data_IF_431279625878
#
_entry.id   IF_431279625878
#
_cell.length_a   1.000
_cell.length_b   1.000
_cell.length_c   1.000
_cell.angle_alpha   90.00
_cell.angle_beta   90.00
_cell.angle_gamma   90.00
#
_symmetry.space_group_name_H-M   'P 1'
#
loop_
_entity.id
_entity.type
_entity.pdbx_description
1 polymer ?
#
# COMPACT_ATOMS: atom_id res chain seq x y z
N UNK A 1 12.43 -39.78 -21.33
CA UNK A 1 11.94 -38.96 -21.48
C UNK A 1 12.23 -37.95 -20.68
N UNK A 2 11.88 -37.91 -19.36
CA UNK A 2 11.62 -36.89 -18.02
C UNK A 2 13.42 -36.43 -17.55
N UNK A 3 14.13 -36.80 -17.49
CA UNK A 3 15.58 -36.60 -17.78
C UNK A 3 16.11 -35.64 -18.78
N UNK A 4 15.96 -36.09 -19.83
CA UNK A 4 15.72 -34.91 -21.21
C UNK A 4 14.84 -33.60 -20.99
N UNK A 5 13.60 -33.70 -20.45
CA UNK A 5 12.58 -32.46 -20.34
C UNK A 5 13.34 -31.77 -19.25
N UNK A 6 13.94 -32.11 -17.58
CA UNK A 6 14.14 -31.42 -16.68
C UNK A 6 14.99 -31.28 -17.06
N UNK A 7 16.60 -31.80 -17.86
CA UNK A 7 18.06 -31.19 -18.22
C UNK A 7 17.90 -29.86 -19.15
N UNK A 8 16.79 -29.90 -19.94
CA UNK A 8 16.68 -28.48 -21.30
C UNK A 8 16.00 -27.60 -20.58
N UNK A 9 15.03 -27.61 -19.56
CA UNK A 9 13.92 -26.85 -19.02
C UNK A 9 14.76 -26.32 -17.83
N UNK A 10 16.33 -27.26 -16.82
CA UNK A 10 16.80 -26.71 -15.76
C UNK A 10 18.03 -25.59 -16.55
N UNK A 11 18.13 -25.99 -18.04
CA UNK A 11 19.06 -24.86 -18.61
C UNK A 11 18.57 -23.62 -19.07
N UNK A 12 17.47 -23.65 -19.28
CA UNK A 12 16.52 -22.39 -19.91
C UNK A 12 15.77 -21.69 -19.00
N UNK A 13 16.03 -21.99 -17.37
CA UNK A 13 14.94 -21.54 -15.84
C UNK A 13 16.22 -20.84 -15.21
N UNK A 14 17.59 -22.15 -15.23
CA UNK A 14 17.94 -21.67 -14.41
C UNK A 14 18.82 -20.43 -14.36
N UNK A 15 18.97 -19.92 -15.01
CA UNK A 15 19.71 -18.10 -15.13
C UNK A 15 18.31 -17.44 -14.63
N UNK A 16 17.50 -17.37 -14.74
CA UNK A 16 15.85 -16.61 -13.87
C UNK A 16 16.05 -16.83 -12.80
N UNK A 17 15.90 -18.48 -12.12
CA UNK A 17 15.92 -18.76 -10.51
C UNK A 17 17.56 -17.89 -10.57
N UNK A 18 18.58 -17.99 -10.94
CA UNK A 18 19.87 -17.07 -10.07
C UNK A 18 19.21 -15.88 -10.17
N UNK A 19 18.82 -15.34 -10.79
CA UNK A 19 18.20 -13.79 -11.24
C UNK A 19 16.98 -13.42 -10.38
N UNK A 20 16.41 -14.34 -10.05
CA UNK A 20 15.21 -13.89 -8.74
C UNK A 20 15.20 -14.72 -7.44
N UNK A 21 16.31 -15.09 -7.21
CA UNK A 21 16.83 -15.83 -5.89
C UNK A 21 17.79 -14.65 -5.29
N UNK A 22 18.50 -14.23 -6.45
CA UNK A 22 19.61 -12.84 -6.06
C UNK A 22 19.10 -11.60 -5.70
N UNK A 23 17.46 -11.44 -6.34
CA UNK A 23 16.95 -10.26 -6.49
C UNK A 23 15.80 -9.86 -5.16
N UNK A 24 15.46 -11.79 -4.51
CA UNK A 24 14.53 -11.64 -3.71
C UNK A 24 15.68 -11.15 -2.43
N UNK A 25 16.90 -11.11 -2.39
CA UNK A 25 17.81 -10.90 -0.82
C UNK A 25 18.17 -9.24 -1.24
N UNK A 26 18.22 -8.90 -2.29
CA UNK A 26 18.53 -7.55 -2.43
C UNK A 26 16.85 -6.91 -1.87
N UNK A 27 15.85 -7.30 -2.52
CA UNK A 27 14.50 -6.62 -1.62
C UNK A 27 14.71 -7.10 -0.59
N UNK A 28 15.02 -7.42 0.35
CA UNK A 28 15.24 -7.06 1.71
C UNK A 28 15.76 -6.36 2.43
N UNK A 29 16.82 -5.39 1.62
CA UNK A 29 17.54 -4.58 2.19
C UNK A 29 16.81 -3.04 0.94
N UNK A 30 16.27 -3.24 0.09
CA UNK A 30 15.69 -2.33 -0.42
C UNK A 30 14.40 -2.65 -0.28
N UNK A 31 13.45 -2.90 0.46
CA UNK A 31 12.12 -2.45 0.83
C UNK A 31 11.26 -2.29 -0.28
N UNK A 32 11.57 -2.76 -1.54
CA UNK A 32 11.01 -3.33 -2.55
C UNK A 32 10.70 -2.15 -3.80
N UNK A 33 9.62 -1.65 -4.50
CA UNK A 33 9.53 -0.69 -5.32
C UNK A 33 9.34 0.37 -4.95
N UNK A 34 10.56 1.60 -5.00
CA UNK A 34 10.26 3.03 -4.18
C UNK A 34 8.66 3.65 -4.51
N UNK A 35 8.64 3.91 -3.09
CA UNK A 35 7.56 4.99 -2.99
C UNK A 35 7.23 5.49 -1.89
N UNK A 36 6.07 6.56 -1.22
CA UNK A 36 6.03 6.89 -0.44
C UNK A 36 5.28 5.81 0.72
N UNK A 37 6.06 5.82 1.98
CA UNK A 37 5.36 5.06 2.75
C UNK A 37 4.04 5.97 3.44
N UNK A 38 3.07 4.98 4.37
CA UNK A 38 2.26 5.81 4.89
C UNK A 38 3.08 6.90 6.30
N UNK A 39 3.87 6.52 7.06
CA UNK A 39 4.64 7.30 8.25
C UNK A 39 5.29 8.37 7.32
N UNK A 40 6.21 7.89 6.48
CA UNK A 40 6.45 9.50 5.78
C UNK A 40 5.61 10.60 5.19
N UNK A 41 4.79 9.84 4.50
CA UNK A 41 3.70 10.79 4.48
C UNK A 41 3.01 11.43 5.22
N UNK A 42 2.88 11.24 6.31
CA UNK A 42 2.24 11.76 7.20
C UNK A 42 2.89 12.66 8.75
N UNK A 43 4.37 12.14 8.12
CA UNK A 43 5.52 12.87 8.94
C UNK A 43 5.38 14.20 7.61
N UNK A 44 5.18 14.22 6.78
CA UNK A 44 5.50 15.17 5.58
C UNK A 44 3.86 16.46 5.86
N UNK A 45 3.37 15.89 6.04
CA UNK A 45 1.69 16.36 5.66
C UNK A 45 1.58 17.80 7.38
N UNK A 46 1.17 18.77 6.08
CA UNK A 46 1.39 19.90 7.19
C UNK A 46 0.03 19.96 8.84
N UNK A 47 0.28 20.43 9.27
CA UNK A 47 -0.79 20.44 10.47
C UNK A 47 -1.89 20.95 10.41
N UNK A 48 -2.88 20.12 10.69
CA UNK A 48 -4.22 20.96 10.33
C UNK A 48 -4.78 21.96 11.31
N UNK A 49 -5.08 22.75 11.14
CA UNK A 49 -5.81 24.11 11.30
C UNK A 49 -7.19 23.87 11.51
N UNK A 50 -8.13 23.24 13.03
CA UNK A 50 -9.25 23.19 13.26
C UNK A 50 -10.12 23.86 13.08
N UNK A 51 -9.87 25.64 13.25
CA UNK A 51 -10.31 26.55 13.77
C UNK A 51 -10.69 27.34 12.55
N UNK A 52 -10.09 26.77 11.32
CA UNK A 52 -10.87 26.96 9.96
C UNK A 52 -12.02 26.25 9.05
N UNK A 53 -12.22 24.42 9.98
CA UNK A 53 -13.30 24.01 9.67
C UNK A 53 -14.88 24.64 9.88
N UNK A 54 -15.32 24.74 9.26
CA UNK A 54 -16.13 25.74 8.73
C UNK A 54 -17.58 25.41 8.58
N UNK A 55 -17.64 23.55 8.09
CA UNK A 55 -18.69 22.75 8.19
C UNK A 55 -18.73 21.16 8.07
N UNK A 56 -19.57 20.53 8.27
CA UNK A 56 -19.23 19.05 8.70
C UNK A 56 -18.86 18.36 7.31
N UNK A 57 -18.52 17.37 6.93
CA UNK A 57 -18.64 16.25 5.87
C UNK A 57 -19.67 16.70 5.38
N UNK A 58 -20.28 16.12 6.31
CA UNK A 58 -22.51 15.83 5.63
C UNK A 58 -22.89 17.44 4.94
N UNK A 59 -22.43 18.89 5.49
CA UNK A 59 -22.84 19.82 4.90
C UNK A 59 -21.89 19.99 3.37
N UNK A 60 -20.74 19.76 3.59
CA UNK A 60 -19.87 20.07 2.47
C UNK A 60 -20.04 19.34 0.99
N UNK A 61 -20.65 17.93 1.47
CA UNK A 61 -21.23 17.21 0.10
C UNK A 61 -22.42 17.88 -0.47
N UNK A 62 -23.38 17.97 0.71
CA UNK A 62 -24.34 18.95 0.36
C UNK A 62 -24.61 20.00 -0.52
N UNK A 63 -23.94 20.82 -0.38
CA UNK A 63 -22.98 22.24 -0.53
C UNK A 63 -23.00 22.09 -1.88
N UNK A 64 -21.68 21.23 -2.17
CA UNK A 64 -21.18 20.58 -3.46
C UNK A 64 -22.47 19.76 -4.31
N UNK A 65 -23.40 19.21 -3.54
CA UNK A 65 -24.60 18.56 -4.76
C UNK A 65 -23.74 17.52 -5.68
N UNK A 66 -22.87 16.64 -4.96
CA UNK A 66 -22.03 15.74 -5.26
C UNK A 66 -23.04 14.14 -4.31
N UNK A 67 -22.80 13.23 -5.69
CA UNK A 67 -23.69 12.16 -4.94
C UNK A 67 -22.32 11.09 -5.10
N UNK A 68 -21.43 11.08 -3.74
CA UNK A 68 -20.45 10.36 -3.69
C UNK A 68 -20.53 9.39 -2.93
N UNK A 69 -20.30 7.90 -3.81
CA UNK A 69 -19.66 6.78 -3.07
C UNK A 69 -18.71 6.37 -2.62
N UNK A 70 -18.53 6.86 -1.43
CA UNK A 70 -17.15 6.49 -0.33
C UNK A 70 -17.32 5.65 0.27
N UNK A 71 -15.82 4.95 0.74
CA UNK A 71 -15.91 3.93 1.48
C UNK A 71 -14.92 4.34 2.93
N UNK A 72 -14.34 5.85 2.79
CA UNK A 72 -13.74 6.14 3.81
C UNK A 72 -13.51 8.08 3.73
N UNK A 73 -13.37 8.36 4.95
CA UNK A 73 -13.20 10.16 4.72
C UNK A 73 -12.19 10.25 5.80
N UNK A 74 -11.65 11.21 5.15
CA UNK A 74 -10.06 11.73 5.85
C UNK A 74 -10.45 13.67 5.86
N UNK A 75 -10.06 13.82 7.00
CA UNK A 75 -9.73 15.25 6.81
C UNK A 75 -8.49 15.75 7.23
N UNK A 76 -8.07 16.29 6.34
CA UNK A 76 -6.52 16.77 6.13
C UNK A 76 -6.06 18.61 5.62
N UNK A 77 -5.72 18.55 6.22
CA UNK A 77 -4.84 20.02 5.05
C UNK A 77 -4.25 20.09 3.57
N UNK A 78 -4.76 20.51 2.75
CA UNK A 78 -4.64 20.36 1.23
C UNK A 78 -4.40 21.96 0.57
N UNK A 79 -3.30 22.25 -0.01
CA UNK A 79 -2.89 23.65 -0.16
C UNK A 79 -3.04 24.61 0.67
N UNK A 80 -2.93 24.38 2.19
CA UNK A 80 -3.15 25.20 3.46
C UNK A 80 -4.66 25.47 3.90
N UNK A 81 -5.32 24.94 3.09
CA UNK A 81 -6.89 25.08 3.52
C UNK A 81 -7.22 23.62 3.77
N UNK A 82 -8.64 23.34 5.09
CA UNK A 82 -8.81 22.08 5.66
C UNK A 82 -9.93 21.32 4.61
N UNK A 83 -9.57 20.49 4.22
CA UNK A 83 -10.57 19.39 3.05
C UNK A 83 -10.88 18.28 3.69
N UNK A 84 -11.82 17.86 3.74
CA UNK A 84 -12.56 16.43 3.54
C UNK A 84 -12.19 15.94 2.34
N UNK A 85 -11.48 14.69 2.32
CA UNK A 85 -10.86 13.82 1.23
C UNK A 85 -11.69 12.61 0.91
N UNK A 86 -12.71 12.21 0.40
CA UNK A 86 -13.42 11.28 0.35
C UNK A 86 -13.23 10.14 -0.65
N UNK A 87 -12.77 8.82 -0.68
CA UNK A 87 -12.16 7.92 -1.11
C UNK A 87 -12.95 6.78 -1.67
N UNK A 88 -13.12 6.36 -2.78
CA UNK A 88 -13.99 5.06 -2.51
C UNK A 88 -14.45 5.10 -4.37
N UNK A 89 -15.45 5.18 -4.71
CA UNK A 89 -15.34 5.19 -6.47
C UNK A 89 -15.64 6.07 -7.05
N UNK A 90 -16.22 7.53 -6.38
CA UNK A 90 -15.70 8.79 -6.76
C UNK A 90 -15.20 9.42 -5.88
N UNK A 91 -13.71 9.55 -5.52
CA UNK A 91 -12.68 9.95 -5.27
C UNK A 91 -13.35 11.70 -5.41
N UNK A 92 -13.59 12.48 -4.20
CA UNK A 92 -13.71 14.07 -4.15
C UNK A 92 -12.65 14.64 -2.89
N UNK A 93 -11.97 15.46 -3.20
CA UNK A 93 -11.42 16.70 -2.25
C UNK A 93 -12.26 17.66 -2.00
N UNK A 94 -12.47 18.00 -1.14
CA UNK A 94 -14.14 19.48 -1.05
C UNK A 94 -13.69 20.43 0.39
N UNK A 95 -13.51 21.52 0.02
CA UNK A 95 -12.67 22.02 1.42
C UNK A 95 -13.78 22.30 2.39
N UNK A 96 -13.24 22.66 3.45
CA UNK A 96 -14.38 22.21 4.52
C UNK A 96 -14.31 23.90 4.95
N UNK A 97 -13.94 24.66 4.43
CA UNK A 97 -13.77 25.86 4.73
C UNK A 97 -15.08 26.87 3.49
N UNK A 98 -14.97 26.34 2.39
CA UNK A 98 -16.06 26.78 1.34
C UNK A 98 -16.90 26.07 0.52
N UNK A 99 -16.49 25.07 0.97
CA UNK A 99 -17.54 23.81 0.09
C UNK A 99 -16.98 23.66 -0.82
N UNK A 100 -15.77 24.13 -1.83
CA UNK A 100 -15.55 24.02 -2.65
C UNK A 100 -15.23 22.84 -3.15
N UNK A 101 -15.29 22.24 -4.76
CA UNK A 101 -14.34 20.98 -4.67
C UNK A 101 -13.15 21.29 -5.34
N UNK A 102 -12.29 20.41 -4.67
CA UNK A 102 -10.40 20.64 -5.61
C UNK A 102 -10.63 20.46 -7.51
N UNK A 103 -10.99 21.20 -7.57
CA UNK A 103 -10.40 21.33 -9.16
C UNK A 103 -9.15 20.56 -9.42
N UNK A 104 -8.72 20.18 -10.49
CA UNK A 104 -7.62 19.40 -11.08
C UNK A 104 -6.17 20.37 -10.76
N UNK A 105 -5.23 20.05 -10.43
CA UNK A 105 -4.04 20.64 -9.98
C UNK A 105 -3.60 21.11 -11.18
N UNK A 106 -3.04 22.26 -11.05
CA UNK A 106 -2.04 22.74 -12.36
C UNK A 106 -0.59 22.94 -11.82
N UNK A 107 0.04 22.72 -12.54
CA UNK A 107 1.91 22.73 -12.25
C UNK A 107 2.02 23.81 -11.58
N UNK A 108 1.72 25.28 -11.38
CA UNK A 108 1.99 26.01 -10.40
C UNK A 108 2.20 25.30 -9.16
N UNK A 109 0.78 24.50 -8.94
CA UNK A 109 0.26 24.32 -7.81
C UNK A 109 1.19 23.05 -7.31
N UNK A 110 1.22 22.18 -8.50
CA UNK A 110 1.92 21.01 -7.82
C UNK A 110 3.64 21.14 -7.60
N UNK A 111 4.35 22.14 -7.59
CA UNK A 111 5.81 22.67 -7.26
C UNK A 111 5.33 23.07 -6.41
N UNK A 112 4.15 24.19 -5.75
CA UNK A 112 4.00 24.63 -4.43
C UNK A 112 4.17 23.19 -3.60
N UNK A 113 3.33 22.30 -4.03
CA UNK A 113 3.36 21.25 -2.84
C UNK A 113 4.19 20.65 -2.56
N UNK A 114 5.34 20.33 -3.54
CA UNK A 114 6.73 20.07 -3.97
C UNK A 114 7.59 21.06 -2.98
N UNK A 115 7.67 21.94 -3.13
CA UNK A 115 8.55 23.00 -1.89
C UNK A 115 8.35 22.66 -0.70
N UNK A 116 6.76 22.54 -0.42
CA UNK A 116 6.41 22.36 0.88
C UNK A 116 6.59 21.19 1.33
N UNK A 117 6.41 19.97 0.48
CA UNK A 117 6.87 18.61 0.98
C UNK A 117 8.26 18.54 1.40
N UNK A 118 9.19 18.76 0.86
CA UNK A 118 10.99 18.86 0.73
C UNK A 118 11.41 20.16 1.25
N UNK A 119 10.17 21.03 2.30
CA UNK A 119 11.11 22.48 2.73
C UNK A 119 12.46 22.80 1.80
N UNK A 120 11.96 22.80 0.57
CA UNK A 120 12.92 23.71 -0.86
C UNK A 120 12.11 24.92 -1.18
N UNK A 121 12.74 25.61 -1.68
CA UNK A 121 12.48 26.53 -2.55
C UNK A 121 11.96 26.03 -4.04
N UNK A 122 11.06 27.09 -4.64
CA UNK A 122 10.41 26.46 -5.82
C UNK A 122 11.68 26.43 -6.83
N UNK A 123 13.09 26.94 -7.39
CA UNK A 123 14.12 27.03 -7.92
C UNK A 123 14.67 25.48 -7.74
N UNK A 124 14.79 24.97 -6.93
CA UNK A 124 14.90 23.39 -6.88
C UNK A 124 14.16 22.64 -7.34
N UNK A 125 13.12 22.75 -7.99
CA UNK A 125 12.42 21.72 -8.52
C UNK A 125 12.54 22.27 -10.23
N UNK A 126 12.19 21.43 -10.94
CA UNK A 126 11.95 20.98 -12.63
C UNK A 126 10.72 20.34 -12.80
N UNK A 127 9.81 21.00 -13.53
CA UNK A 127 8.02 20.41 -13.81
C UNK A 127 8.64 19.46 -15.10
N UNK A 128 8.60 18.19 -15.26
CA UNK A 128 8.53 17.55 -16.18
C UNK A 128 7.49 17.48 -17.23
N UNK A 129 6.26 17.03 -16.55
CA UNK A 129 4.69 17.16 -17.28
C UNK A 129 3.85 16.42 -16.19
N UNK A 130 2.99 16.12 -16.91
CA UNK A 130 1.27 15.77 -16.62
C UNK A 130 1.63 13.89 -16.87
N UNK A 131 1.50 13.29 -16.21
CA UNK A 131 1.46 11.56 -16.80
C UNK A 131 -0.11 11.46 -16.88
N UNK A 132 -0.95 10.99 -17.72
CA UNK A 132 -1.94 10.63 -17.90
C UNK A 132 -2.19 9.21 -17.36
N UNK A 133 -1.24 8.05 -17.64
CA UNK A 133 -0.75 6.87 -17.08
C UNK A 133 0.28 6.90 -16.16
N UNK A 134 0.21 5.73 -15.61
CA UNK A 134 1.78 5.55 -14.52
C UNK A 134 2.58 5.14 -15.12
N UNK A 135 4.04 5.76 -14.69
CA UNK A 135 4.92 5.17 -14.81
C UNK A 135 5.22 4.03 -14.66
N UNK A 136 7.14 3.20 -14.62
CA UNK A 136 7.18 2.02 -13.59
C UNK A 136 7.46 2.54 -12.14
N UNK A 137 7.14 3.86 -11.98
CA UNK A 137 7.20 4.19 -10.54
C UNK A 137 6.29 4.14 -9.73
N UNK A 138 4.96 4.61 -11.04
CA UNK A 138 3.60 4.91 -10.17
C UNK A 138 2.54 3.58 -10.62
N UNK A 139 2.88 2.89 -10.97
CA UNK A 139 2.43 1.59 -11.40
C UNK A 139 1.03 1.20 -10.06
N UNK A 140 1.48 1.14 -8.67
CA UNK A 140 0.57 1.03 -7.90
C UNK A 140 -0.28 2.53 -7.55
N UNK A 141 0.01 3.32 -7.97
CA UNK A 141 -0.78 5.03 -7.86
C UNK A 141 -1.71 4.57 -9.25
N UNK A 142 -2.16 4.04 -10.30
CA UNK A 142 -2.92 4.12 -11.22
C UNK A 142 -4.54 5.32 -10.86
N UNK A 143 -4.91 4.68 -9.48
CA UNK A 143 -6.09 5.36 -9.27
C UNK A 143 -5.74 6.84 -9.18
N UNK A 144 -4.76 7.26 -8.69
CA UNK A 144 -4.54 9.01 -8.56
C UNK A 144 -4.00 9.54 -10.01
N UNK A 145 -3.73 9.16 -11.11
CA UNK A 145 -3.54 9.29 -12.16
C UNK A 145 -4.93 10.61 -12.54
N UNK A 146 -4.49 11.53 -13.22
CA UNK A 146 -3.11 12.14 -13.74
C UNK A 146 -2.29 12.71 -12.88
N UNK A 147 -1.22 12.36 -13.47
CA UNK A 147 0.04 12.90 -11.70
C UNK A 147 1.20 13.84 -12.41
N UNK A 148 1.64 14.75 -12.10
CA UNK A 148 2.51 15.79 -12.16
C UNK A 148 3.88 15.07 -11.24
N UNK A 149 4.81 15.09 -12.54
CA UNK A 149 5.90 14.53 -12.63
C UNK A 149 7.18 15.86 -12.53
N UNK A 150 7.80 15.56 -11.68
CA UNK A 150 8.68 16.85 -10.67
C UNK A 150 9.79 15.79 -11.00
N UNK A 151 10.87 16.50 -11.14
CA UNK A 151 12.38 16.13 -10.32
C UNK A 151 12.80 17.44 -9.96
N UNK A 152 14.03 16.80 -8.72
CA UNK A 152 14.78 17.99 -7.82
C UNK A 152 15.84 17.59 -7.72
N UNK A 153 16.83 19.08 -7.98
CA UNK A 153 18.25 19.54 -8.31
C UNK A 153 19.05 19.21 -6.93
N UNK A 154 18.76 17.93 -6.66
CA UNK A 154 19.92 17.58 -5.62
C UNK A 154 20.75 16.03 -5.72
N UNK A 155 21.37 16.10 -5.41
CA UNK A 155 22.26 15.08 -5.39
C UNK A 155 21.56 13.62 -5.16
N UNK A 156 21.01 13.37 -5.13
CA UNK A 156 19.60 12.20 -4.76
C UNK A 156 19.20 11.90 -6.10
N UNK A 157 18.76 12.69 -7.07
CA UNK A 157 18.31 12.76 -8.29
C UNK A 157 16.87 12.64 -8.26
N UNK A 158 15.84 12.99 -6.55
CA UNK A 158 14.80 12.80 -6.35
C UNK A 158 13.72 13.43 -7.40
N UNK A 159 12.43 12.26 -7.67
CA UNK A 159 11.39 12.63 -8.42
C UNK A 159 10.30 12.24 -7.59
N UNK A 160 9.46 13.33 -7.75
CA UNK A 160 8.14 13.55 -6.70
C UNK A 160 7.36 13.46 -7.70
N UNK A 161 5.97 12.24 -7.81
CA UNK A 161 4.83 13.00 -8.12
C UNK A 161 3.40 12.99 -7.76
N UNK A 162 2.78 14.16 -7.71
CA UNK A 162 2.20 14.58 -7.40
C UNK A 162 0.83 14.48 -8.16
N UNK A 163 -0.52 13.85 -7.20
CA UNK A 163 -1.67 13.84 -7.89
C UNK A 163 -2.36 14.92 -8.66
N UNK A 164 -2.85 14.80 -9.52
CA UNK A 164 -3.46 16.42 -10.03
C UNK A 164 -4.92 16.60 -9.63
N UNK A 165 -5.35 15.07 -9.29
CA UNK A 165 -7.24 15.13 -8.70
C UNK A 165 -7.24 15.30 -7.05
N UNK A 166 -6.07 14.94 -6.49
CA UNK A 166 -6.26 15.26 -5.01
C UNK A 166 -5.00 16.13 -4.10
N UNK A 167 -4.32 16.46 -5.08
CA UNK A 167 -3.12 17.23 -4.52
C UNK A 167 -2.65 17.17 -3.43
N UNK A 168 -1.90 15.85 -3.53
CA UNK A 168 -1.06 15.11 -2.58
C UNK A 168 0.36 14.44 -3.20
N UNK A 169 1.22 14.21 -2.88
CA UNK A 169 2.27 13.40 -2.91
C UNK A 169 2.02 12.22 -3.17
N UNK A 170 1.82 11.18 -4.07
CA UNK A 170 1.80 9.27 -4.38
C UNK A 170 3.07 8.99 -4.62
N UNK A 171 4.11 9.23 -5.24
CA UNK A 171 4.81 8.82 -4.62
C UNK A 171 6.51 9.39 -4.62
N UNK A 172 7.78 9.27 -4.21
CA UNK A 172 8.38 9.71 -4.20
C UNK A 172 9.64 8.29 -4.21
N UNK A 173 10.79 9.30 -5.48
CA UNK A 173 11.77 8.03 -5.82
C UNK A 173 13.03 8.96 -5.65
N UNK A 174 14.37 7.62 -5.37
CA UNK A 174 15.82 8.55 -5.25
C UNK A 174 16.44 7.56 -6.70
N UNK A 175 17.85 8.09 -6.91
CA UNK A 175 18.22 7.84 -7.81
C UNK A 175 18.96 6.05 -6.94
N UNK A 176 19.28 5.98 -5.80
CA UNK A 176 19.57 4.98 -4.70
C UNK A 176 18.37 3.70 -4.84
N UNK A 177 17.35 4.26 -4.22
CA UNK A 177 15.56 3.71 -4.50
C UNK A 177 15.57 2.95 -6.21
N UNK A 178 15.59 4.02 -7.33
CA UNK A 178 15.61 3.01 -7.92
C UNK A 178 16.65 2.28 -8.39
N UNK A 179 17.32 2.49 -8.48
CA UNK A 179 18.93 1.49 -8.55
C UNK A 179 19.07 0.47 -8.12
N UNK A 180 17.92 -0.13 -6.59
CA UNK A 180 17.80 -0.75 -5.81
C UNK A 180 16.82 -1.72 -6.36
N UNK A 181 15.68 -1.04 -7.06
CA UNK A 181 14.98 -1.80 -7.08
C UNK A 181 14.91 -2.57 -8.55
N UNK A 182 16.10 -1.58 -9.45
CA UNK A 182 16.28 -2.68 -10.81
C UNK A 182 17.14 -4.07 -10.33
N UNK A 183 17.66 -4.01 -9.47
CA UNK A 183 18.45 -5.11 -8.85
C UNK A 183 17.62 -6.57 -7.87
N UNK A 184 16.31 -5.98 -7.27
CA UNK A 184 14.97 -6.30 -6.48
C UNK A 184 14.51 -6.37 -6.83
N UNK A 185 13.16 -5.26 -6.84
CA UNK A 185 11.86 -5.66 -7.07
C UNK A 185 11.21 -5.60 -8.58
N UNK A 186 12.20 -5.10 -9.33
CA UNK A 186 11.25 -5.24 -10.73
C UNK A 186 11.64 -6.41 -11.58
N UNK A 187 13.12 -7.14 -11.38
CA UNK A 187 13.36 -8.33 -11.94
C UNK A 187 12.68 -9.78 -10.96
N UNK A 188 12.59 -9.41 -9.81
CA UNK A 188 12.16 -10.30 -8.62
C UNK A 188 10.46 -10.36 -9.20
N UNK A 189 9.33 -9.77 -9.01
CA UNK A 189 8.31 -9.65 -9.29
C UNK A 189 7.82 -9.51 -11.40
N UNK A 190 8.76 -9.41 -11.83
CA UNK A 190 8.43 -8.76 -13.22
C UNK A 190 7.74 -7.55 -13.48
N UNK A 191 8.01 -6.83 -12.88
CA UNK A 191 7.57 -5.80 -12.99
C UNK A 191 8.13 -4.59 -14.52
N UNK A 192 7.77 -5.11 -15.43
CA UNK A 192 8.21 -4.57 -16.76
C UNK A 192 6.76 -3.53 -16.92
N UNK A 193 6.31 -2.51 -17.19
CA UNK A 193 5.54 -1.39 -17.10
C UNK A 193 4.49 -2.02 -18.33
N UNK A 194 4.69 -2.65 -19.55
CA UNK A 194 3.63 -3.08 -20.45
C UNK A 194 2.83 -4.32 -19.79
N UNK A 195 3.72 -4.99 -19.08
CA UNK A 195 3.69 -6.39 -18.71
C UNK A 195 2.37 -6.34 -17.74
N UNK A 196 2.74 -5.43 -16.44
CA UNK A 196 2.32 -5.42 -15.31
C UNK A 196 0.96 -4.12 -15.46
N UNK A 197 1.05 -3.20 -16.44
CA UNK A 197 -0.31 -2.55 -16.51
C UNK A 197 -1.62 -4.07 -17.37
N UNK A 198 -1.53 -4.52 -17.44
CA UNK A 198 -2.24 -6.16 -17.83
C UNK A 198 -2.03 -7.10 -16.78
N UNK A 199 -2.89 -6.99 -15.49
CA UNK A 199 -3.35 -7.55 -14.43
C UNK A 199 -3.06 -9.23 -14.64
N UNK A 200 -4.00 -9.48 -15.29
CA UNK A 200 -4.30 -10.73 -15.95
C UNK A 200 -3.03 -11.60 -16.57
N UNK A 201 -2.37 -10.96 -17.78
CA UNK A 201 -1.39 -11.56 -18.49
C UNK A 201 0.11 -11.80 -17.09
N UNK A 202 0.15 -10.62 -16.74
CA UNK A 202 1.13 -10.64 -15.59
C UNK A 202 1.06 -11.99 -14.40
N UNK A 203 -0.36 -12.06 -13.91
CA UNK A 203 -0.30 -13.14 -13.22
C UNK A 203 -0.53 -14.08 -14.23
N UNK A 204 -0.86 -14.31 -15.00
CA UNK A 204 -0.67 -15.82 -15.86
C UNK A 204 0.55 -16.17 -15.93
N UNK A 205 1.51 -14.78 -16.77
CA UNK A 205 2.88 -15.88 -16.74
C UNK A 205 3.67 -15.92 -15.90
N UNK A 206 3.45 -15.24 -14.43
CA UNK A 206 4.50 -15.73 -13.22
C UNK A 206 3.68 -17.04 -12.49
N UNK A 207 2.44 -17.21 -12.62
CA UNK A 207 1.92 -18.78 -12.30
C UNK A 207 2.18 -19.80 -13.72
N UNK A 208 2.77 -18.90 -14.19
CA UNK A 208 2.83 -20.06 -15.32
C UNK A 208 4.15 -20.73 -15.18
N UNK A 209 5.27 -19.40 -14.62
CA UNK A 209 6.62 -19.72 -14.82
C UNK A 209 6.97 -20.37 -13.47
N UNK A 210 6.39 -19.80 -12.16
CA UNK A 210 6.17 -20.34 -11.06
C UNK A 210 6.35 -21.96 -11.11
N UNK A 211 4.62 -22.27 -11.52
CA UNK A 211 4.38 -23.50 -11.74
C UNK A 211 4.92 -25.04 -12.71
N UNK A 212 5.41 -24.42 -13.58
CA UNK A 212 6.48 -25.05 -14.39
C UNK A 212 7.74 -25.37 -13.70
N UNK A 213 8.18 -24.13 -13.14
CA UNK A 213 9.42 -24.60 -12.33
C UNK A 213 8.98 -25.62 -11.00
N UNK A 214 8.42 -25.38 -10.41
CA UNK A 214 7.46 -26.11 -9.30
C UNK A 214 7.79 -27.72 -9.83
N UNK A 215 7.41 -28.12 -11.11
CA UNK A 215 7.14 -29.46 -11.29
C UNK A 215 8.68 -29.48 -11.89
N UNK A 216 9.55 -28.72 -12.24
CA UNK A 216 11.25 -29.32 -12.46
C UNK A 216 11.68 -29.41 -12.12
N UNK A 217 11.54 -28.59 -10.92
CA UNK A 217 12.54 -28.58 -9.23
C UNK A 217 11.92 -30.12 -8.47
N UNK A 218 10.88 -30.65 -8.59
CA UNK A 218 9.91 -32.15 -8.23
C UNK A 218 10.72 -32.85 -8.89
N UNK A 219 10.87 -32.80 -10.16
CA UNK A 219 11.38 -33.90 -11.17
C UNK A 219 12.89 -33.88 -10.68
N UNK A 220 13.61 -32.72 -10.62
CA UNK A 220 15.04 -33.04 -10.19
C UNK A 220 15.46 -33.62 -8.97
N UNK A 221 14.46 -33.02 -8.10
CA UNK A 221 14.48 -34.44 -6.61
C UNK A 221 14.71 -35.62 -6.75
N UNK A 222 12.98 -35.99 -7.56
CA UNK A 222 12.63 -37.29 -7.59
C UNK A 222 14.38 -38.00 -8.42
N UNK A 223 14.66 -37.74 -9.28
CA UNK A 223 15.77 -37.80 -10.46
C UNK A 223 17.15 -37.98 -9.37
N UNK A 224 17.27 -37.44 -8.58
CA UNK A 224 18.40 -36.95 -7.61
C UNK A 224 18.11 -38.34 -6.81
N UNK A 225 17.15 -38.46 -5.43
CA UNK A 225 16.79 -39.58 -5.17
C UNK A 225 16.73 -40.68 -5.83
N UNK A 226 16.22 -41.27 -6.88
CA UNK A 226 16.39 -42.63 -7.51
C UNK A 226 17.48 -42.51 -7.69
N UNK A 227 18.30 -41.87 -8.27
CA UNK A 227 19.84 -41.64 -8.59
C UNK A 227 20.79 -42.14 -7.54
N UNK A 228 20.42 -41.75 -6.38
CA UNK A 228 21.13 -42.01 -5.09
C UNK A 228 21.06 -43.39 -4.31
N UNK A 229 19.69 -43.60 -4.42
CA UNK A 229 19.54 -45.00 -4.15
C UNK A 229 19.80 -45.81 -5.52
N UNK A 230 19.80 -46.09 -6.37
CA UNK A 230 19.79 -47.21 -7.62
C UNK A 230 21.85 -47.32 -7.54
N UNK A 231 22.61 -46.40 -7.38
CA UNK A 231 23.54 -46.64 -7.64
C UNK A 231 24.56 -45.23 -7.45
N UNK A 232 25.78 -45.37 -6.66
CA UNK A 232 26.86 -44.30 -6.58
C UNK A 232 26.61 -43.03 -7.66
N UNK A 233 26.31 -41.82 -7.57
CA UNK A 233 26.71 -40.83 -8.34
C UNK A 233 27.34 -41.45 -9.64
N UNK A 234 27.31 -41.65 -11.26
CA UNK A 234 28.48 -42.10 -11.66
C UNK A 234 28.88 -41.28 -12.31
N UNK A 235 28.74 -39.61 -11.81
CA UNK A 235 29.02 -38.79 -12.91
C UNK A 235 30.51 -38.22 -12.01
N UNK A 236 31.30 -37.63 -12.60
CA UNK A 236 32.04 -36.66 -12.02
C UNK A 236 31.98 -35.41 -12.24
N UNK A 237 33.10 -34.73 -11.67
CA UNK A 237 32.97 -33.16 -11.80
C UNK A 237 32.26 -32.71 -11.34
N UNK A 238 31.97 -31.26 -11.95
CA UNK A 238 30.49 -30.00 -11.87
C UNK A 238 28.72 -31.36 -11.93
N UNK A 239 28.83 -32.32 -13.10
CA UNK A 239 27.72 -33.14 -12.56
C UNK A 239 27.36 -33.63 -11.30
N UNK A 240 28.51 -34.66 -10.92
CA UNK A 240 28.59 -35.15 -9.49
C UNK A 240 28.15 -34.25 -8.46
N UNK A 241 28.38 -32.63 -8.62
CA UNK A 241 27.94 -31.44 -7.44
C UNK A 241 26.44 -31.32 -8.35
N UNK A 242 26.53 -31.15 -8.97
CA UNK A 242 24.87 -30.76 -9.63
C UNK A 242 24.09 -31.80 -8.78
N UNK A 243 23.93 -33.28 -8.41
CA UNK A 243 23.26 -34.32 -8.11
C UNK A 243 23.32 -34.12 -6.68
N UNK A 244 24.48 -33.92 -5.91
CA UNK A 244 24.26 -33.72 -4.60
C UNK A 244 24.02 -32.02 -3.98
N UNK A 245 24.33 -31.56 -4.25
CA UNK A 245 23.78 -30.06 -4.07
C UNK A 245 21.87 -29.65 -4.40
N UNK A 246 22.22 -30.56 -5.68
CA UNK A 246 20.65 -30.03 -6.25
C UNK A 246 19.77 -31.20 -5.59
N UNK A 247 19.72 -31.92 -4.96
CA UNK A 247 18.99 -32.47 -3.27
C UNK A 247 18.82 -31.93 -2.70
N UNK A 248 19.72 -31.18 -2.01
CA UNK A 248 19.67 -30.32 -0.97
C UNK A 248 18.76 -28.96 -1.32
N UNK A 249 19.45 -28.30 -2.02
CA UNK A 249 19.09 -26.75 -2.74
C UNK A 249 18.07 -27.51 -3.67
N UNK A 250 17.72 -28.44 -4.12
CA UNK A 250 16.28 -28.31 -4.78
C UNK A 250 14.91 -28.46 -3.84
N UNK A 251 15.05 -29.48 -2.83
CA UNK A 251 13.98 -28.86 -1.48
C UNK A 251 14.13 -27.66 -1.12
N UNK A 252 14.72 -27.08 -1.04
CA UNK A 252 14.91 -25.37 -1.04
C UNK A 252 14.11 -24.78 -2.09
N UNK A 253 14.89 -24.59 -3.24
CA UNK A 253 14.29 -24.14 -4.47
C UNK A 253 12.49 -25.00 -4.65
N UNK A 254 12.07 -26.15 -4.19
CA UNK A 254 11.02 -26.13 -5.14
C UNK A 254 9.95 -25.83 -4.06
N UNK A 255 9.83 -25.65 -2.25
CA UNK A 255 9.34 -25.19 -1.64
C UNK A 255 9.14 -23.58 -0.98
N UNK A 256 10.76 -23.31 -2.10
CA UNK A 256 10.14 -21.59 -2.24
C UNK A 256 9.87 -20.96 -3.19
N UNK A 257 9.86 -21.72 -4.64
CA UNK A 257 9.55 -21.04 -5.47
C UNK A 257 7.58 -21.82 -5.56
N UNK A 258 7.26 -23.21 -5.31
CA UNK A 258 5.99 -23.52 -4.61
C UNK A 258 4.89 -22.48 -3.56
N UNK A 259 5.98 -21.99 -2.60
CA UNK A 259 5.33 -21.32 -1.68
C UNK A 259 4.74 -20.11 -2.38
N UNK A 260 6.01 -19.33 -3.12
CA UNK A 260 5.57 -18.19 -4.17
C UNK A 260 4.12 -18.28 -5.13
N UNK A 261 4.20 -19.80 -5.70
CA UNK A 261 3.08 -19.80 -6.74
C UNK A 261 1.93 -19.98 -5.90
N UNK A 262 1.82 -20.58 -5.06
CA UNK A 262 0.66 -20.61 -3.95
C UNK A 262 0.40 -19.24 -3.22
N UNK A 263 1.17 -18.03 -2.99
CA UNK A 263 0.64 -16.78 -2.65
C UNK A 263 0.18 -15.89 -3.54
N UNK A 264 0.25 -16.44 -4.64
CA UNK A 264 -0.67 -15.68 -6.02
C UNK A 264 -1.47 -16.63 -6.43
N UNK A 265 -2.01 -17.78 -5.86
CA UNK A 265 -3.57 -18.36 -5.78
C UNK A 265 -4.14 -17.70 -5.08
N UNK A 266 -5.17 -16.84 -5.11
CA UNK A 266 -6.34 -16.60 -4.27
C UNK A 266 -7.02 -17.84 -3.28
N UNK A 267 -6.53 -18.90 -3.14
CA UNK A 267 -6.52 -20.07 -2.43
C UNK A 267 -6.94 -20.33 -0.86
N UNK A 268 -6.04 -19.33 -0.07
CA UNK A 268 -6.44 -18.55 0.98
C UNK A 268 -7.03 -17.34 1.42
N UNK A 269 -7.71 -16.60 0.47
CA UNK A 269 -8.46 -15.29 0.63
C UNK A 269 -9.72 -15.93 -0.07
N UNK A 270 -10.01 -17.28 -0.85
CA UNK A 270 -11.03 -17.57 -1.33
C UNK A 270 -12.54 -17.68 -0.39
N UNK A 271 -12.41 -16.50 0.46
CA UNK A 271 -13.63 -16.48 1.85
C UNK A 271 -13.96 -14.56 0.92
N UNK A 272 -15.02 -14.23 1.10
CA UNK A 272 -15.30 -12.44 0.89
C UNK A 272 -15.25 -11.89 2.03
N UNK A 273 -14.35 -12.89 3.02
CA UNK A 273 -13.88 -12.12 4.48
C UNK A 273 -12.42 -11.01 4.45
N UNK A 274 -11.69 -10.78 3.75
CA UNK A 274 -11.15 -9.74 3.30
C UNK A 274 -11.38 -8.31 3.63
N UNK A 275 -12.25 -8.25 2.66
CA UNK A 275 -13.59 -6.72 2.45
C UNK A 275 -14.43 -7.17 3.53
N UNK A 276 -15.01 -8.06 4.07
CA UNK A 276 -16.57 -8.03 4.85
C UNK A 276 -15.79 -8.25 6.72
N UNK A 277 -14.41 -8.69 6.77
CA UNK A 277 -14.36 -8.09 8.55
C UNK A 277 -14.56 -6.94 8.90
N UNK A 278 -13.64 -5.86 8.49
CA UNK A 278 -13.46 -4.63 8.25
C UNK A 278 -14.69 -4.03 8.32
N UNK A 279 -15.49 -4.44 7.21
CA UNK A 279 -17.02 -3.84 7.25
C UNK A 279 -17.95 -4.41 8.64
N UNK A 280 -17.84 -6.09 9.17
CA UNK A 280 -18.81 -6.16 10.14
C UNK A 280 -17.91 -5.82 11.41
N UNK A 281 -16.89 -5.50 11.69
CA UNK A 281 -16.21 -4.86 12.60
C UNK A 281 -16.80 -3.09 12.79
N UNK A 282 -17.08 -2.22 11.67
CA UNK A 282 -17.64 -1.23 11.39
C UNK A 282 -19.05 -0.99 12.19
N UNK A 283 -19.20 -1.53 11.43
CA UNK A 283 -21.50 -2.31 11.70
C UNK A 283 -21.96 -1.34 10.65
N UNK A 284 -21.20 -1.52 9.34
CA UNK A 284 -21.51 -0.84 7.89
C UNK A 284 -21.18 0.55 7.45
N UNK A 285 -21.39 0.71 6.67
CA UNK A 285 -20.50 2.28 6.16
C UNK A 285 -20.72 3.09 7.18
N UNK A 286 -20.15 4.74 6.89
CA UNK A 286 -19.87 5.52 7.76
C UNK A 286 -20.95 6.58 7.93
N UNK A 287 -22.25 6.61 8.26
CA UNK A 287 -22.89 7.85 8.07
C UNK A 287 -22.47 8.89 8.62
N UNK A 288 -22.13 10.42 8.03
CA UNK A 288 -21.76 11.83 7.74
C UNK A 288 -22.33 12.49 8.25
N UNK A 289 -24.26 12.10 9.36
CA UNK A 289 -24.67 13.20 9.50
C UNK A 289 -24.93 12.70 10.98
N UNK A 290 -23.67 11.20 11.09
CA UNK A 290 -23.33 11.35 12.63
C UNK A 290 -22.20 12.26 13.63
N UNK A 291 -21.64 13.04 12.81
CA UNK A 291 -20.38 14.07 12.88
C UNK A 291 -20.84 15.01 13.00
N UNK A 292 -20.64 16.10 14.25
CA UNK A 292 -20.95 17.43 14.39
C UNK A 292 -20.16 18.62 13.93
N UNK A 293 -20.20 19.45 13.78
CA UNK A 293 -19.48 20.68 13.85
C UNK A 293 -18.34 20.76 14.85
N UNK A 294 -16.95 20.61 14.26
CA UNK A 294 -15.96 21.04 15.14
C UNK A 294 -15.65 21.78 16.33
N UNK A 295 -15.63 21.79 17.36
CA UNK A 295 -15.70 23.20 18.13
C UNK A 295 -13.82 23.17 18.10
N UNK A 296 -12.92 24.08 18.04
CA UNK A 296 -11.54 24.27 17.84
C UNK A 296 -11.32 24.41 18.89
N UNK A 297 -12.14 24.80 20.17
CA UNK A 297 -11.38 24.85 21.63
C UNK A 297 -11.46 24.15 22.07
N UNK A 298 -12.86 23.35 22.03
CA UNK A 298 -12.89 21.85 23.16
C UNK A 298 -11.98 20.84 22.67
N UNK A 299 -11.72 20.59 21.01
CA UNK A 299 -10.53 19.82 20.24
C UNK A 299 -9.30 20.23 21.21
N UNK A 300 -8.85 21.65 20.88
CA UNK A 300 -7.61 22.14 21.74
C UNK A 300 -7.30 21.21 22.75
N UNK A 301 -8.45 21.54 24.06
CA UNK A 301 -8.61 20.35 25.02
C UNK A 301 -8.39 19.40 24.86
N UNK A 302 -8.72 18.44 24.09
CA UNK A 302 -9.22 16.55 23.84
C UNK A 302 -7.74 16.39 23.24
N UNK A 303 -6.94 17.59 22.44
CA UNK A 303 -5.73 17.14 21.70
C UNK A 303 -4.38 18.25 23.02
N UNK A 304 -4.48 18.22 24.35
CA UNK A 304 -3.59 18.96 24.46
C UNK A 304 -2.68 19.70 23.90
N UNK A 305 -3.95 20.58 23.36
CA UNK A 305 -2.47 21.62 22.57
C UNK A 305 -1.80 21.44 21.31
N UNK A 306 -1.89 20.22 21.32
CA UNK A 306 -1.55 19.50 19.83
C UNK A 306 -2.08 19.87 18.45
N UNK A 307 -1.50 19.93 17.68
CA UNK A 307 -2.03 20.26 16.14
C UNK A 307 -1.81 18.91 15.58
N UNK A 308 -3.08 18.44 15.03
CA UNK A 308 -3.03 16.84 14.42
C UNK A 308 -2.78 17.13 13.24
N UNK A 309 -2.81 16.44 12.34
CA UNK A 309 -2.49 16.41 10.63
C UNK A 309 -3.65 15.71 9.93
N UNK A 310 -4.11 14.71 10.16
CA UNK A 310 -4.74 14.49 9.89
C UNK A 310 -5.79 13.25 10.58
N UNK A 311 -7.44 13.52 10.40
CA UNK A 311 -8.97 12.74 10.85
C UNK A 311 -9.05 12.38 10.07
N UNK A 312 -9.46 10.70 10.30
CA UNK A 312 -10.43 10.17 9.64
C UNK A 312 -11.62 10.16 10.30
N UNK A 313 -13.04 9.91 9.78
CA UNK A 313 -13.97 9.78 10.15
C UNK A 313 -14.45 8.27 10.62
N UNK A 314 -14.41 7.30 10.90
CA UNK A 314 -14.56 5.94 11.28
C UNK A 314 -15.72 5.60 12.07
N UNK A 315 -16.71 4.64 11.76
CA UNK A 315 -17.46 3.93 12.46
C UNK A 315 -16.99 2.22 12.52
N UNK A 316 -17.17 2.11 14.06
CA UNK A 316 -16.69 0.98 14.84
C UNK A 316 -18.32 0.50 15.93
N UNK A 317 -18.48 -0.82 15.28
CA UNK A 317 -19.52 -1.80 15.71
C UNK A 317 -20.81 -0.50 16.25
N UNK A 318 -20.83 0.59 15.13
CA UNK A 318 -21.77 0.79 14.63
C UNK A 318 -21.90 2.28 15.54
N UNK A 319 -21.06 2.81 16.01
CA UNK A 319 -20.68 4.25 16.70
C UNK A 319 -19.71 4.49 15.98
N UNK A 320 -20.22 6.14 15.74
CA UNK A 320 -18.99 7.01 15.23
C UNK A 320 -18.12 7.47 15.89
N UNK A 321 -16.59 7.46 15.31
CA UNK A 321 -15.36 7.63 15.88
C UNK A 321 -14.57 8.65 15.08
N UNK A 322 -13.50 9.69 15.48
CA UNK A 322 -12.51 10.20 15.15
C UNK A 322 -10.97 9.44 15.20
N UNK A 323 -10.29 9.01 14.26
CA UNK A 323 -9.15 8.82 14.42
C UNK A 323 -7.84 9.74 14.25
N UNK A 324 -7.46 10.04 15.03
CA UNK A 324 -6.15 11.62 14.98
C UNK A 324 -5.13 10.97 14.40
N UNK A 325 -4.69 11.80 13.96
CA UNK A 325 -3.18 11.22 13.21
C UNK A 325 -2.20 12.26 13.56
N UNK A 326 -0.95 12.36 13.42
CA UNK A 326 0.11 12.98 13.98
C UNK A 326 0.41 14.04 15.42
N UNK A 327 -0.53 13.52 16.46
CA UNK A 327 -0.52 14.00 17.37
C UNK A 327 0.44 12.68 18.69
N UNK A 328 0.60 11.70 18.36
CA UNK A 328 1.90 10.67 18.73
C UNK A 328 2.01 10.29 18.03
N UNK A 329 3.02 9.08 18.13
CA UNK A 329 3.47 8.12 17.42
C UNK A 329 2.26 6.82 16.78
N UNK A 330 1.19 6.61 17.83
CA UNK A 330 -0.31 6.30 17.47
C UNK A 330 -1.24 7.28 17.37
N UNK A 331 -2.38 6.75 16.27
CA UNK A 331 -3.27 7.11 16.39
C UNK A 331 -4.09 7.37 17.48
N UNK A 332 -4.87 8.67 18.28
CA UNK A 332 -5.80 8.74 19.25
C UNK A 332 -7.29 8.48 18.46
N UNK A 333 -7.92 7.40 19.50
CA UNK A 333 -9.14 7.60 19.05
C UNK A 333 -10.44 8.69 20.15
N UNK A 334 -11.15 9.10 19.16
CA UNK A 334 -11.99 10.08 20.09
C UNK A 334 -13.31 10.02 19.62
N UNK A 335 -14.18 9.22 20.30
CA UNK A 335 -15.88 9.42 20.54
C UNK A 335 -16.41 10.67 20.02
N UNK A 336 -16.96 10.36 18.80
CA UNK A 336 -17.85 11.41 18.37
C UNK A 336 -19.27 11.78 18.80
N UNK A 337 -19.69 10.92 19.83
CA UNK A 337 -20.44 11.09 20.66
C UNK A 337 -20.12 11.83 22.07
N UNK A 338 -20.90 13.05 22.74
CA UNK A 338 -20.39 14.18 23.76
C UNK A 338 -20.55 13.68 24.87
N UNK A 339 -21.36 12.10 25.02
CA UNK A 339 -21.40 11.91 26.54
C UNK A 339 -19.94 10.64 26.61
N UNK A 340 -19.38 10.30 25.48
CA UNK A 340 -18.13 9.66 25.74
C UNK A 340 -16.86 10.35 24.95
N UNK A 341 -16.88 11.69 24.65
CA UNK A 341 -15.71 12.32 23.97
C UNK A 341 -14.64 12.47 25.31
N UNK A 342 -14.80 11.92 26.59
CA UNK A 342 -13.81 12.38 27.27
C UNK A 342 -13.03 10.74 27.84
N UNK A 343 -13.64 9.32 27.14
CA UNK A 343 -13.11 8.03 27.66
C UNK A 343 -11.95 8.24 26.87
N UNK A 344 -10.90 8.82 26.71
CA UNK A 344 -9.69 8.45 25.93
C UNK A 344 -9.55 6.48 26.30
N UNK A 345 -10.15 6.19 25.16
CA UNK A 345 -10.76 4.82 24.98
C UNK A 345 -9.67 3.56 24.31
N UNK A 346 -8.35 4.37 24.04
CA UNK A 346 -6.77 3.86 24.17
C UNK A 346 -6.03 4.39 24.84
N UNK A 347 -5.96 4.20 26.48
CA UNK A 347 -5.21 3.90 27.15
C UNK A 347 -5.65 1.81 27.05
N UNK A 348 -4.97 1.48 25.83
CA UNK A 348 -4.80 -0.42 26.33
C UNK A 348 -4.12 -0.46 27.31
N UNK A 349 -4.45 -0.25 28.53
CA UNK A 349 -3.56 -0.91 29.95
C UNK A 349 -3.01 -2.04 29.02
N UNK A 350 -1.99 -2.37 29.36
CA UNK A 350 -1.13 -3.07 28.49
C UNK A 350 -1.47 -4.73 29.78
N UNK A 351 -2.26 -4.49 30.46
CA UNK A 351 -2.28 -5.73 31.21
C UNK A 351 -3.94 -6.36 31.73
N UNK A 352 -4.83 -5.84 30.63
CA UNK A 352 -6.09 -6.34 30.66
C UNK A 352 -6.85 -7.39 29.69
N UNK A 353 -6.20 -8.91 29.84
CA UNK A 353 -6.82 -10.22 29.05
C UNK A 353 -7.74 -9.76 28.35
N UNK A 354 -8.13 -9.56 26.88
CA UNK A 354 -9.16 -9.52 26.17
C UNK A 354 -10.09 -10.96 26.83
N UNK A 355 -11.06 -10.41 26.91
CA UNK A 355 -12.38 -11.52 27.65
C UNK A 355 -13.01 -11.64 25.92
N UNK A 356 -12.62 -13.15 25.55
CA UNK A 356 -13.36 -13.82 24.15
C UNK A 356 -14.66 -14.03 24.71
N UNK A 357 -15.96 -13.32 23.82
CA UNK A 357 -17.04 -13.43 24.56
C UNK A 357 -17.35 -14.89 24.15
N UNK A 358 -17.82 -15.88 24.84
CA UNK A 358 -18.00 -16.90 24.80
C UNK A 358 -19.72 -17.30 24.81
N UNK A 359 -20.58 -16.31 24.43
CA UNK A 359 -21.63 -16.58 23.90
C UNK A 359 -22.35 -16.68 22.31
N UNK A 360 -22.86 -17.61 21.87
CA UNK A 360 -23.22 -17.56 20.78
C UNK A 360 -23.99 -16.71 19.74
N UNK A 361 -24.39 -15.63 18.73
CA UNK A 361 -24.99 -14.94 17.93
C UNK A 361 -26.49 -15.57 18.46
N UNK A 362 -26.79 -14.48 18.68
CA UNK A 362 -28.72 -15.21 18.24
C UNK A 362 -29.36 -14.93 16.79
N UNK A 363 -30.40 -15.77 16.39
CA UNK A 363 -30.46 -15.85 15.03
C UNK A 363 -31.48 -14.54 14.35
N UNK A 364 -31.87 -13.55 15.37
CA UNK A 364 -32.46 -12.66 14.66
C UNK A 364 -31.84 -11.33 13.92
N UNK A 365 -30.22 -11.44 14.20
CA UNK A 365 -29.49 -10.72 13.37
C UNK A 365 -28.91 -11.27 11.91
N UNK A 366 -29.43 -12.07 11.38
CA UNK A 366 -29.01 -12.52 10.14
C UNK A 366 -29.80 -11.67 9.44
#
# INVERSE_FOLDING_TARGET
MIRWIHRYLGIALGPMFVVWFASGIAMMYARGMPGLTPEARLQHLPPLDLARVGMTPAEAVARGGFDIDFNRVVLLTVMDRPAYRFTGREPATIFADTGDRLVELGPAGALRIAGKFMNLREEAFQYVGLLNEPDLWTIGQREQTPLHKITVDDEARTQLYVSAKIGEIVALTTRRSRTLAWVGAIPHWLYFTPLRLNEPLWTGIVLWISGLSTIVALAGILLGIIQYIRSSVPYSGWMRWHYRSGILFGIFTFTWVFSGMLSMLDWASGGKTGDGIPQALSGGPVNLSAFRAMDADAWKQVLEQRAPKEIAFVRIQGDPYYLVYGVEDKPLLVSANPAQASENLFHLDEQTPLEVRREPFSVESL
#
